data_IF_879334642951
#
_entry.id   IF_879334642951
#
_cell.length_a   1.000
_cell.length_b   1.000
_cell.length_c   1.000
_cell.angle_alpha   90.00
_cell.angle_beta   90.00
_cell.angle_gamma   90.00
#
_symmetry.space_group_name_H-M   'P 1'
#
loop_
_entity.id
_entity.type
_entity.pdbx_description
1 polymer ?
#
# COMPACT_ATOMS: atom_id res chain seq x y z
N UNK A 1 -40.29 23.29 -38.52
CA UNK A 1 -40.07 23.07 -36.95
C UNK A 1 -40.04 21.68 -37.02
N UNK A 2 -39.45 20.67 -36.61
CA UNK A 2 -38.48 19.16 -36.53
C UNK A 2 -39.44 18.95 -35.36
N UNK A 3 -39.58 19.75 -34.70
CA UNK A 3 -40.05 18.82 -32.92
C UNK A 3 -41.72 18.85 -33.45
N UNK A 4 -42.32 20.06 -33.91
CA UNK A 4 -43.50 20.03 -34.08
C UNK A 4 -43.73 18.98 -35.41
N UNK A 5 -43.32 18.68 -36.45
CA UNK A 5 -43.42 17.40 -37.01
C UNK A 5 -43.76 16.33 -36.43
N UNK A 6 -42.04 16.14 -35.53
CA UNK A 6 -42.04 14.85 -34.16
C UNK A 6 -43.27 14.87 -33.47
N UNK A 7 -44.33 16.08 -33.27
CA UNK A 7 -45.47 15.64 -32.43
C UNK A 7 -46.51 15.45 -33.55
N UNK A 8 -46.43 15.63 -34.35
CA UNK A 8 -47.17 15.62 -35.38
C UNK A 8 -47.09 14.14 -35.89
N UNK A 9 -46.42 13.49 -35.99
CA UNK A 9 -46.04 11.84 -36.45
C UNK A 9 -46.57 11.24 -35.15
N UNK A 10 -46.27 11.69 -33.97
CA UNK A 10 -46.40 10.70 -32.78
C UNK A 10 -47.96 10.94 -32.29
N UNK A 11 -49.03 11.99 -32.57
CA UNK A 11 -50.33 12.19 -32.73
C UNK A 11 -50.73 10.81 -33.75
N UNK A 12 -50.53 11.17 -34.81
CA UNK A 12 -51.19 10.23 -36.21
C UNK A 12 -50.53 8.65 -35.96
N UNK A 13 -49.96 8.54 -35.19
CA UNK A 13 -49.66 6.87 -35.25
C UNK A 13 -50.06 6.36 -33.87
N UNK A 14 -50.25 7.26 -32.34
CA UNK A 14 -50.80 7.09 -31.59
C UNK A 14 -52.50 7.18 -31.03
N UNK A 15 -52.86 8.21 -31.67
CA UNK A 15 -54.16 8.55 -31.84
C UNK A 15 -54.05 9.82 -30.08
N UNK A 16 -53.13 9.54 -29.42
CA UNK A 16 -52.68 11.15 -28.39
C UNK A 16 -52.62 12.63 -29.11
N UNK A 17 -53.39 13.00 -28.36
CA UNK A 17 -53.17 15.12 -28.59
C UNK A 17 -52.07 15.20 -28.10
N UNK A 18 -51.22 15.98 -28.62
CA UNK A 18 -49.83 16.47 -27.95
C UNK A 18 -49.99 17.83 -26.78
N UNK A 19 -51.66 18.13 -26.78
CA UNK A 19 -52.58 19.41 -25.84
C UNK A 19 -52.92 18.93 -24.30
N UNK A 20 -53.31 17.14 -24.72
CA UNK A 20 -54.06 16.53 -23.89
C UNK A 20 -53.46 16.46 -21.97
N UNK A 21 -52.00 17.17 -22.14
CA UNK A 21 -51.12 17.63 -20.79
C UNK A 21 -50.38 16.25 -20.62
N UNK A 22 -50.63 14.92 -20.90
CA UNK A 22 -50.04 14.06 -21.22
C UNK A 22 -48.86 13.95 -21.65
N UNK A 23 -48.22 13.17 -20.17
CA UNK A 23 -46.39 13.04 -20.44
C UNK A 23 -46.14 12.70 -21.98
N UNK A 24 -44.91 12.73 -22.53
CA UNK A 24 -44.45 12.06 -23.51
C UNK A 24 -44.33 10.80 -23.11
N UNK A 25 -44.74 9.79 -23.97
CA UNK A 25 -44.38 8.45 -23.99
C UNK A 25 -44.06 8.19 -25.40
N UNK A 26 -42.96 7.32 -25.86
CA UNK A 26 -42.38 6.62 -27.11
C UNK A 26 -43.35 5.97 -27.93
N UNK A 27 -43.77 5.54 -28.93
CA UNK A 27 -45.19 5.83 -29.93
C UNK A 27 -45.29 3.86 -29.65
N UNK A 28 -44.36 3.17 -29.47
CA UNK A 28 -44.45 1.72 -29.20
C UNK A 28 -45.22 1.07 -28.06
N UNK A 29 -45.27 2.41 -26.58
CA UNK A 29 -46.11 2.22 -25.85
C UNK A 29 -47.90 2.19 -26.43
N UNK A 30 -48.26 2.80 -27.23
CA UNK A 30 -49.31 2.84 -27.61
C UNK A 30 -49.53 1.97 -28.56
N UNK A 31 -48.52 1.78 -29.78
CA UNK A 31 -49.04 0.68 -30.71
C UNK A 31 -47.73 0.11 -30.97
N UNK A 32 -47.25 -0.96 -30.69
CA UNK A 32 -46.19 -2.32 -30.23
C UNK A 32 -45.87 -2.82 -31.71
N UNK A 33 -46.63 -2.77 -32.89
CA UNK A 33 -46.55 -3.00 -34.15
C UNK A 33 -45.78 -2.22 -34.88
N UNK A 34 -45.23 -0.85 -34.48
CA UNK A 34 -44.43 0.48 -34.89
C UNK A 34 -42.97 -0.15 -34.92
N UNK A 35 -42.26 -0.22 -35.97
CA UNK A 35 -40.93 -0.25 -36.02
C UNK A 35 -40.34 0.40 -35.03
N UNK A 36 -38.92 -0.39 -34.43
CA UNK A 36 -38.09 0.61 -33.82
C UNK A 36 -37.33 1.98 -33.92
N UNK A 37 -37.26 1.33 -35.53
CA UNK A 37 -36.80 2.92 -36.34
C UNK A 37 -37.73 4.14 -36.27
N UNK A 38 -38.56 3.29 -36.51
CA UNK A 38 -40.04 4.26 -36.42
C UNK A 38 -40.00 5.69 -35.25
N UNK A 39 -39.84 4.42 -34.02
CA UNK A 39 -40.27 5.44 -32.86
C UNK A 39 -38.38 6.08 -32.23
N UNK A 40 -37.40 5.46 -33.09
CA UNK A 40 -36.29 6.20 -32.47
C UNK A 40 -35.83 7.73 -33.46
N UNK A 41 -37.23 7.61 -34.81
CA UNK A 41 -36.86 8.81 -35.31
C UNK A 41 -37.84 9.59 -34.82
N UNK A 42 -38.75 9.36 -34.07
CA UNK A 42 -39.81 10.19 -33.49
C UNK A 42 -38.93 10.65 -32.18
N UNK A 43 -38.58 9.68 -31.33
CA UNK A 43 -37.69 10.50 -30.30
C UNK A 43 -36.75 11.23 -30.35
N UNK A 44 -35.99 11.02 -31.39
CA UNK A 44 -35.38 12.42 -31.68
C UNK A 44 -35.36 13.51 -32.21
N UNK A 45 -36.92 13.59 -33.13
CA UNK A 45 -37.66 14.98 -33.33
C UNK A 45 -38.15 15.76 -32.17
N UNK A 46 -38.38 15.24 -31.29
CA UNK A 46 -39.01 15.42 -30.10
C UNK A 46 -38.17 15.57 -28.98
N UNK A 47 -36.93 15.28 -28.89
CA UNK A 47 -35.52 15.80 -28.04
C UNK A 47 -35.80 16.80 -27.28
N UNK A 48 -35.96 17.24 -25.76
CA UNK A 48 -35.88 18.34 -25.28
C UNK A 48 -35.10 19.45 -25.69
N UNK A 49 -33.75 19.22 -25.88
CA UNK A 49 -32.83 19.88 -26.17
C UNK A 49 -32.73 19.49 -27.14
N UNK A 50 -32.72 21.27 -28.55
CA UNK A 50 -32.66 21.80 -30.05
C UNK A 50 -31.30 20.23 -30.37
N UNK A 51 -30.42 20.98 -30.17
CA UNK A 51 -29.04 20.66 -30.55
C UNK A 51 -29.31 18.98 -30.88
N UNK A 52 -29.60 18.38 -30.49
CA UNK A 52 -29.76 16.51 -30.16
C UNK A 52 -31.00 16.65 -31.46
N UNK A 53 -31.80 17.38 -31.98
CA UNK A 53 -33.08 16.75 -32.63
C UNK A 53 -31.89 16.96 -34.29
N UNK A 54 -32.97 16.43 -35.32
CA UNK A 54 -32.04 16.59 -36.65
C UNK A 54 -32.52 18.08 -37.11
N UNK A 55 -30.61 18.25 -37.62
CA UNK A 55 -30.78 19.96 -38.00
C UNK A 55 -31.26 20.69 -38.96
N UNK A 56 -31.74 19.60 -40.26
CA UNK A 56 -32.31 19.36 -41.21
C UNK A 56 -33.22 18.70 -41.75
N UNK A 57 -34.07 18.54 -42.43
CA UNK A 57 -34.98 17.94 -42.87
C UNK A 57 -34.82 17.07 -43.65
N UNK A 58 -33.33 17.13 -44.56
CA UNK A 58 -32.81 15.98 -45.13
C UNK A 58 -32.35 15.11 -44.53
N UNK A 59 -31.76 15.46 -43.42
CA UNK A 59 -31.37 13.81 -42.38
C UNK A 59 -32.34 13.05 -41.98
N UNK A 60 -33.35 14.37 -41.68
CA UNK A 60 -34.87 13.20 -40.94
C UNK A 60 -35.64 12.29 -42.29
N UNK A 61 -35.50 12.69 -43.33
CA UNK A 61 -36.11 12.17 -44.77
C UNK A 61 -35.35 11.38 -45.04
N UNK A 62 -33.89 10.95 -44.82
CA UNK A 62 -32.83 9.54 -45.25
C UNK A 62 -33.27 8.97 -43.98
N UNK A 63 -33.11 9.10 -42.55
CA UNK A 63 -33.68 8.23 -41.83
C UNK A 63 -34.87 7.60 -41.95
N UNK A 64 -35.98 8.26 -42.28
CA UNK A 64 -37.35 7.53 -42.76
C UNK A 64 -37.70 6.76 -43.43
N UNK A 65 -36.44 7.02 -45.06
CA UNK A 65 -36.12 6.17 -45.99
C UNK A 65 -34.84 4.92 -45.62
N UNK A 66 -34.57 4.79 -44.55
CA UNK A 66 -33.86 3.84 -44.32
C UNK A 66 -33.92 3.18 -42.15
N UNK A 67 -34.91 3.04 -42.00
CA UNK A 67 -35.03 3.08 -40.39
C UNK A 67 -34.40 1.83 -39.73
N UNK A 68 -34.05 0.86 -40.76
CA UNK A 68 -33.17 -0.35 -40.14
C UNK A 68 -31.95 0.27 -39.74
N UNK A 69 -31.08 1.19 -40.67
CA UNK A 69 -30.02 1.60 -40.15
C UNK A 69 -30.01 2.35 -38.87
N UNK A 70 -30.84 2.95 -38.67
CA UNK A 70 -30.90 3.83 -37.01
C UNK A 70 -30.77 2.80 -36.34
N UNK A 71 -31.74 1.86 -36.24
CA UNK A 71 -31.63 0.58 -35.20
C UNK A 71 -30.36 0.24 -34.99
N UNK A 72 -29.69 -0.53 -36.36
CA UNK A 72 -28.40 -1.31 -35.87
C UNK A 72 -27.44 -0.07 -35.23
N UNK A 73 -27.44 0.91 -36.00
CA UNK A 73 -26.84 2.11 -35.06
C UNK A 73 -26.85 2.33 -33.77
N UNK A 74 -27.93 2.15 -33.17
CA UNK A 74 -28.43 2.38 -31.52
C UNK A 74 -28.19 0.94 -30.82
N UNK A 75 -28.24 0.43 -31.53
CA UNK A 75 -27.49 -1.21 -30.69
C UNK A 75 -26.77 -1.20 -30.83
N UNK A 76 -25.48 -0.90 -32.03
CA UNK A 76 -24.56 -0.72 -32.02
C UNK A 76 -24.02 0.44 -30.53
N UNK A 77 -24.28 0.95 -30.91
CA UNK A 77 -23.88 2.10 -29.44
C UNK A 77 -24.13 1.87 -28.34
N UNK A 78 -25.63 1.12 -27.91
CA UNK A 78 -25.72 0.82 -26.29
C UNK A 78 -25.07 -0.15 -26.08
N UNK A 79 -24.86 -0.99 -26.87
CA UNK A 79 -23.45 -2.62 -26.72
C UNK A 79 -22.04 -1.96 -26.41
N UNK A 80 -21.95 -0.59 -27.22
CA UNK A 80 -20.75 -0.60 -26.77
C UNK A 80 -20.64 0.40 -25.30
N UNK A 81 -21.78 1.04 -25.03
CA UNK A 81 -21.85 1.74 -23.39
C UNK A 81 -22.29 0.58 -22.53
N UNK A 82 -22.76 -0.58 -22.84
CA UNK A 82 -23.00 -1.64 -21.34
C UNK A 82 -21.13 -1.98 -21.65
N UNK A 83 -20.92 -2.46 -22.48
CA UNK A 83 -19.59 -3.22 -22.56
C UNK A 83 -18.60 -2.46 -22.01
N UNK A 84 -18.18 -0.69 -22.09
CA UNK A 84 -17.54 -0.03 -20.92
C UNK A 84 -18.16 0.34 -19.92
N UNK A 85 -19.20 0.27 -19.82
CA UNK A 85 -19.73 0.29 -18.06
C UNK A 85 -19.30 -1.29 -17.43
N UNK A 86 -19.27 -2.22 -18.24
CA UNK A 86 -19.02 -3.26 -17.77
C UNK A 86 -17.61 -3.63 -17.32
N UNK A 87 -16.94 -2.73 -18.37
CA UNK A 87 -15.36 -2.81 -18.42
C UNK A 87 -14.87 -2.00 -17.20
N UNK A 88 -15.70 -0.75 -17.07
CA UNK A 88 -14.96 -0.28 -15.80
C UNK A 88 -15.44 -0.85 -14.30
N UNK A 89 -16.44 -1.67 -14.22
CA UNK A 89 -16.87 -2.11 -13.70
C UNK A 89 -16.00 -3.54 -12.92
N UNK A 90 -15.50 -4.22 -13.75
CA UNK A 90 -14.51 -4.84 -13.58
C UNK A 90 -13.63 -4.57 -12.82
N UNK A 91 -12.81 -3.79 -13.50
CA UNK A 91 -12.18 -2.60 -13.11
C UNK A 91 -11.80 -2.45 -11.39
N UNK A 92 -13.17 -1.68 -11.27
CA UNK A 92 -13.23 -1.37 -9.85
C UNK A 92 -12.96 -2.82 -8.59
N UNK A 93 -13.95 -3.77 -9.15
CA UNK A 93 -13.63 -4.83 -8.51
C UNK A 93 -12.43 -5.95 -8.52
N UNK A 94 -11.37 -5.41 -9.45
CA UNK A 94 -9.82 -6.26 -9.67
C UNK A 94 -9.36 -5.35 -8.65
N UNK A 95 -9.23 -4.15 -8.20
CA UNK A 95 -8.89 -3.03 -7.48
C UNK A 95 -9.25 -3.25 -6.21
N UNK A 96 -10.39 -3.42 -5.51
CA UNK A 96 -10.83 -4.13 -4.19
C UNK A 96 -10.58 -5.12 -3.55
N UNK A 97 -10.39 -6.19 -4.89
CA UNK A 97 -10.14 -7.31 -4.62
C UNK A 97 -8.43 -7.51 -4.32
N UNK A 98 -7.58 -6.93 -4.62
CA UNK A 98 -5.93 -6.13 -4.74
C UNK A 98 -6.09 -5.60 -3.16
N UNK A 99 -6.69 -4.85 -3.17
CA UNK A 99 -6.64 -4.00 -1.68
C UNK A 99 -7.16 -5.27 -0.64
N UNK A 100 -7.78 -5.68 -0.87
CA UNK A 100 -8.61 -6.85 0.15
C UNK A 100 -7.23 -8.06 0.57
N UNK A 101 -6.16 -8.43 -0.86
CA UNK A 101 -5.53 -9.62 -0.61
C UNK A 101 -4.48 -8.86 0.08
N UNK A 102 -3.47 -7.46 -0.57
CA UNK A 102 -2.56 -6.77 0.35
C UNK A 102 -2.95 -6.94 2.15
N UNK A 103 -4.26 -6.45 2.48
CA UNK A 103 -4.71 -6.30 3.54
C UNK A 103 -4.27 -7.60 4.35
N UNK A 104 -4.52 -8.36 4.11
CA UNK A 104 -4.93 -10.01 4.94
C UNK A 104 -3.56 -10.62 4.47
N UNK A 105 -2.60 -10.33 3.40
CA UNK A 105 -1.27 -10.40 3.60
C UNK A 105 -0.71 -9.95 4.36
N UNK A 106 -0.82 -8.82 4.38
CA UNK A 106 -0.07 -7.79 5.77
C UNK A 106 -0.54 -8.14 7.05
N UNK A 107 -1.86 -8.45 7.41
CA UNK A 107 -2.31 -9.06 8.28
C UNK A 107 -1.77 -9.98 8.70
N UNK A 108 -1.15 -11.31 7.89
CA UNK A 108 -0.98 -12.33 8.09
C UNK A 108 0.72 -12.41 8.80
N UNK A 109 1.41 -11.42 8.27
CA UNK A 109 2.79 -11.44 8.40
C UNK A 109 2.88 -10.84 9.71
N UNK A 110 2.32 -9.79 9.76
CA UNK A 110 2.27 -9.24 11.43
C UNK A 110 2.16 -10.22 12.58
N UNK A 111 1.03 -11.18 12.08
CA UNK A 111 0.69 -12.12 12.98
C UNK A 111 2.18 -13.00 13.21
N UNK A 112 2.42 -13.68 11.94
CA UNK A 112 3.86 -14.48 12.25
C UNK A 112 4.83 -13.71 12.86
N UNK A 113 5.17 -12.41 12.67
CA UNK A 113 6.06 -11.80 13.19
C UNK A 113 6.25 -11.81 14.91
N UNK A 114 5.29 -11.06 15.40
CA UNK A 114 4.92 -11.30 16.70
C UNK A 114 4.97 -12.40 17.52
N UNK A 115 4.35 -13.86 16.54
CA UNK A 115 4.72 -14.94 17.08
C UNK A 115 6.17 -15.27 17.08
N UNK A 116 7.03 -14.72 16.35
CA UNK A 116 8.17 -15.30 15.85
C UNK A 116 9.43 -14.32 17.20
N UNK A 117 8.72 -12.86 17.74
CA UNK A 117 9.76 -12.44 18.21
C UNK A 117 9.16 -12.75 19.67
N UNK A 118 8.05 -13.60 19.84
CA UNK A 118 7.53 -13.47 21.41
C UNK A 118 7.69 -15.47 21.83
N UNK A 119 9.14 -15.91 21.29
CA UNK A 119 8.98 -17.62 21.29
C UNK A 119 8.77 -17.44 22.77
N UNK A 120 8.31 -19.14 23.25
CA UNK A 120 8.29 -19.55 24.57
C UNK A 120 9.82 -19.37 25.68
N UNK A 121 9.59 -19.14 26.80
CA UNK A 121 11.02 -19.33 27.43
C UNK A 121 11.63 -20.45 27.77
N UNK A 122 11.33 -21.48 27.62
CA UNK A 122 11.50 -22.61 27.45
C UNK A 122 12.27 -23.06 26.36
N UNK A 123 11.96 -22.54 25.04
CA UNK A 123 12.77 -22.43 23.92
C UNK A 123 14.49 -22.22 24.07
N UNK A 124 15.23 -23.86 23.22
CA UNK A 124 16.44 -23.20 23.49
C UNK A 124 16.96 -21.94 22.79
N UNK A 125 18.26 -21.16 23.21
CA UNK A 125 18.90 -20.26 22.08
C UNK A 125 18.66 -20.34 20.77
N UNK A 126 19.21 -21.59 20.06
CA UNK A 126 19.44 -21.93 18.95
C UNK A 126 18.01 -21.77 18.03
N UNK A 127 16.94 -21.69 18.86
CA UNK A 127 15.65 -22.03 18.55
C UNK A 127 15.33 -20.48 18.38
N UNK A 128 15.17 -20.02 19.70
CA UNK A 128 14.93 -18.73 19.57
C UNK A 128 15.86 -17.87 18.75
N UNK A 129 17.18 -17.72 18.20
CA UNK A 129 17.68 -17.13 17.26
C UNK A 129 17.03 -17.55 15.86
N UNK A 130 16.93 -18.58 15.35
CA UNK A 130 16.27 -18.75 14.15
C UNK A 130 14.91 -18.44 14.22
N UNK A 131 14.79 -18.36 15.01
CA UNK A 131 12.80 -17.34 14.81
C UNK A 131 13.07 -16.02 14.68
N UNK A 132 14.42 -15.36 15.59
CA UNK A 132 14.35 -13.52 15.13
C UNK A 132 15.22 -13.53 13.88
N UNK A 133 15.88 -14.57 13.09
CA UNK A 133 16.37 -13.92 11.59
C UNK A 133 14.93 -14.37 11.14
N UNK A 134 13.93 -15.21 11.14
CA UNK A 134 13.05 -15.21 10.34
C UNK A 134 12.05 -14.03 10.36
N UNK A 135 12.29 -13.64 11.94
CA UNK A 135 11.45 -12.22 12.12
C UNK A 135 12.17 -10.92 11.15
N UNK A 136 12.96 -10.94 11.52
CA UNK A 136 14.20 -9.61 10.70
C UNK A 136 13.59 -10.19 8.94
N UNK A 137 13.65 -11.24 8.42
CA UNK A 137 13.44 -11.08 7.29
C UNK A 137 12.28 -11.02 6.49
N UNK A 138 11.16 -10.99 7.59
CA UNK A 138 9.86 -10.42 7.42
C UNK A 138 9.34 -8.90 7.11
N UNK A 139 9.95 -8.47 8.21
CA UNK A 139 10.55 -7.16 8.73
C UNK A 139 11.55 -6.38 8.97
N UNK A 140 12.62 -6.39 7.50
CA UNK A 140 13.87 -5.88 8.14
C UNK A 140 14.14 -4.81 8.72
N UNK A 141 13.28 -4.00 8.41
CA UNK A 141 13.41 -2.43 9.27
C UNK A 141 12.65 -2.86 10.53
N UNK A 142 12.41 -3.65 11.05
CA UNK A 142 12.05 -2.96 12.92
C UNK A 142 12.86 -3.52 13.25
N UNK A 143 13.14 -3.11 14.50
CA UNK A 143 14.17 -3.02 15.37
C UNK A 143 14.08 -3.82 16.63
N UNK A 144 12.89 -4.62 17.38
CA UNK A 144 12.35 -5.73 17.81
C UNK A 144 12.75 -6.89 17.97
N UNK A 145 13.55 -7.67 16.70
CA UNK A 145 13.55 -8.82 16.74
C UNK A 145 15.19 -8.84 16.41
N UNK A 146 15.82 -8.10 16.46
CA UNK A 146 17.43 -6.93 16.73
C UNK A 146 17.53 -7.49 17.62
N UNK A 147 17.01 -6.27 18.87
CA UNK A 147 16.47 -6.59 20.45
C UNK A 147 16.57 -8.03 21.13
N UNK A 148 15.56 -8.06 20.40
CA UNK A 148 15.32 -9.61 21.05
C UNK A 148 16.38 -10.66 20.97
N UNK A 149 16.90 -10.81 19.54
CA UNK A 149 18.45 -11.41 19.63
C UNK A 149 19.38 -11.19 20.58
N UNK A 150 19.79 -9.91 20.62
CA UNK A 150 21.19 -9.37 21.37
C UNK A 150 20.55 -9.47 23.01
N UNK A 151 19.09 -9.77 23.20
CA UNK A 151 18.63 -10.21 24.82
C UNK A 151 19.09 -11.39 25.12
N UNK A 152 18.40 -11.97 23.96
CA UNK A 152 18.82 -14.01 24.38
C UNK A 152 20.20 -14.27 24.23
N UNK A 153 20.95 -13.43 23.78
CA UNK A 153 22.23 -13.49 23.96
C UNK A 153 23.20 -13.25 25.50
N UNK A 154 22.65 -11.78 25.72
CA UNK A 154 23.13 -11.33 27.03
C UNK A 154 22.57 -12.32 28.14
N UNK A 155 21.54 -12.79 28.36
CA UNK A 155 20.82 -13.61 28.87
C UNK A 155 21.26 -14.98 29.20
N UNK A 156 22.58 -15.62 28.05
CA UNK A 156 22.92 -16.76 28.45
C UNK A 156 24.85 -16.08 28.49
N UNK A 157 24.65 -15.06 28.74
CA UNK A 157 26.17 -14.70 29.06
C UNK A 157 27.13 -14.46 27.59
N UNK A 158 26.68 -14.82 26.62
CA UNK A 158 27.52 -15.43 25.21
C UNK A 158 27.21 -14.29 24.67
N UNK A 159 28.27 -13.46 23.53
CA UNK A 159 28.58 -12.22 22.48
C UNK A 159 29.69 -12.85 21.85
N UNK A 160 30.23 -13.71 22.06
CA UNK A 160 31.59 -14.31 21.75
C UNK A 160 31.62 -13.69 19.72
N UNK A 161 32.61 -13.84 19.28
CA UNK A 161 32.95 -13.87 17.47
C UNK A 161 31.83 -14.07 16.83
N UNK A 162 31.58 -15.72 17.26
CA UNK A 162 30.63 -16.26 16.07
C UNK A 162 29.13 -15.62 16.76
N UNK A 163 28.43 -15.41 17.30
CA UNK A 163 27.25 -14.41 17.84
C UNK A 163 27.54 -13.10 17.37
N UNK A 164 28.55 -12.29 17.63
CA UNK A 164 28.80 -11.31 16.50
C UNK A 164 28.78 -11.40 15.35
N UNK A 165 29.41 -12.29 14.58
CA UNK A 165 29.98 -12.08 13.35
C UNK A 165 28.42 -12.47 12.91
N UNK A 166 27.45 -13.69 13.12
CA UNK A 166 25.96 -13.97 12.43
C UNK A 166 24.53 -12.50 12.85
N UNK A 167 25.31 -12.07 14.10
CA UNK A 167 24.51 -10.67 14.26
C UNK A 167 24.91 -9.24 13.61
N UNK A 168 26.23 -9.20 13.34
CA UNK A 168 26.59 -8.50 12.02
C UNK A 168 26.21 -8.37 10.30
N UNK A 169 26.52 -9.54 10.27
CA UNK A 169 25.72 -10.05 9.17
C UNK A 169 24.45 -9.33 8.98
N UNK A 170 23.42 -9.71 9.97
CA UNK A 170 22.04 -9.47 9.38
C UNK A 170 21.93 -8.10 9.81
N UNK A 171 22.44 -7.18 10.50
CA UNK A 171 22.36 -5.66 10.97
C UNK A 171 22.72 -5.17 9.61
N UNK A 172 24.47 -5.45 9.08
CA UNK A 172 24.63 -4.48 7.72
C UNK A 172 23.94 -4.56 6.70
N UNK A 173 23.24 -6.23 6.29
CA UNK A 173 22.99 -6.66 5.37
C UNK A 173 21.23 -5.31 5.34
N UNK A 174 20.91 -4.72 6.53
CA UNK A 174 19.41 -3.89 6.79
C UNK A 174 19.64 -2.96 7.20
N UNK A 175 20.80 -2.31 7.71
CA UNK A 175 20.80 -1.43 8.35
C UNK A 175 20.34 -0.22 7.67
N UNK A 176 20.41 -0.23 6.51
CA UNK A 176 19.94 0.96 5.60
C UNK A 176 18.49 1.07 5.14
N UNK A 177 17.20 -0.09 5.93
CA UNK A 177 16.23 0.39 5.93
C UNK A 177 15.63 0.61 6.94
N UNK A 178 16.61 1.00 8.41
CA UNK A 178 16.16 1.47 9.53
C UNK A 178 16.04 2.98 9.11
N UNK A 179 14.82 3.52 10.22
CA UNK A 179 14.95 4.99 10.36
C UNK A 179 15.32 5.85 11.29
N UNK A 180 16.64 6.08 10.81
CA UNK A 180 17.56 6.75 11.78
C UNK A 180 17.33 7.59 12.74
N UNK A 181 16.20 8.51 12.84
CA UNK A 181 15.62 9.15 13.41
C UNK A 181 14.48 8.89 14.24
N UNK A 182 14.60 7.34 14.40
CA UNK A 182 13.56 7.28 15.86
C UNK A 182 14.22 6.95 17.00
N UNK A 183 13.74 6.42 18.08
CA UNK A 183 14.17 5.98 19.43
C UNK A 183 14.13 4.71 19.45
N UNK A 184 13.61 3.85 18.86
CA UNK A 184 14.08 2.18 18.68
C UNK A 184 14.97 2.13 17.83
N UNK A 185 15.42 2.96 17.09
CA UNK A 185 17.16 2.65 16.40
C UNK A 185 18.13 3.22 17.44
N UNK A 186 17.94 4.37 17.84
CA UNK A 186 18.88 4.95 18.74
C UNK A 186 18.91 3.83 20.01
N UNK A 187 17.88 3.44 20.68
CA UNK A 187 17.80 2.10 21.58
C UNK A 187 18.85 0.65 21.27
N UNK A 188 18.37 0.37 19.96
CA UNK A 188 19.42 -0.79 18.90
C UNK A 188 20.89 -0.53 19.27
N UNK A 189 21.08 0.57 18.81
CA UNK A 189 22.92 0.76 19.04
C UNK A 189 23.02 1.23 20.24
N UNK A 190 22.20 1.73 21.35
CA UNK A 190 22.59 1.86 22.61
C UNK A 190 22.81 0.03 22.91
N UNK A 191 21.90 -0.37 22.67
CA UNK A 191 22.20 -2.26 23.08
C UNK A 191 22.93 -2.42 22.55
N UNK A 192 23.52 -2.19 20.98
CA UNK A 192 24.76 -3.05 20.48
C UNK A 192 25.78 -2.91 21.20
N UNK A 193 26.30 -1.57 21.70
CA UNK A 193 27.84 -0.88 22.36
C UNK A 193 27.37 -1.85 23.49
N UNK A 194 26.70 -1.12 24.03
CA UNK A 194 26.50 -2.65 25.59
C UNK A 194 26.74 -3.72 25.64
N UNK A 195 26.32 -4.55 24.62
CA UNK A 195 26.77 -6.14 24.40
C UNK A 195 28.26 -5.98 23.78
N UNK A 196 28.97 -5.11 23.28
CA UNK A 196 29.90 -4.67 22.51
C UNK A 196 31.04 -4.98 24.18
N UNK A 197 30.40 -3.83 24.97
CA UNK A 197 31.24 -2.58 26.35
C UNK A 197 31.75 -4.42 27.67
N UNK A 198 30.32 -5.01 27.59
CA UNK A 198 30.37 -6.15 28.42
C UNK A 198 30.52 -7.23 28.53
N UNK A 199 30.24 -7.65 27.07
CA UNK A 199 30.22 -9.05 26.99
C UNK A 199 31.05 -10.05 26.01
N UNK A 200 31.47 -8.47 25.28
CA UNK A 200 32.28 -9.21 23.65
C UNK A 200 33.57 -10.11 24.21
N UNK A 201 33.76 -11.30 23.68
CA UNK A 201 35.04 -12.15 23.43
C UNK A 201 35.22 -12.27 22.41
N UNK A 202 36.77 -12.86 22.29
CA UNK A 202 37.33 -13.03 20.77
C UNK A 202 37.16 -14.63 20.34
N UNK A 203 37.71 -15.27 19.52
CA UNK A 203 37.32 -17.34 19.66
C UNK A 203 37.96 -17.81 20.03
N UNK A 204 38.96 -17.48 21.15
CA UNK A 204 39.68 -18.30 22.43
C UNK A 204 38.62 -18.14 23.72
N UNK A 205 38.02 -17.20 23.75
CA UNK A 205 37.16 -16.80 24.58
C UNK A 205 37.86 -15.66 25.66
N UNK A 206 39.25 -15.54 25.06
CA UNK A 206 40.08 -14.34 25.59
C UNK A 206 38.77 -12.52 25.44
N UNK A 207 39.57 -11.54 26.43
CA UNK A 207 39.10 -10.23 25.70
C UNK A 207 39.40 -9.37 26.00
N UNK A 208 40.14 -8.18 25.50
CA UNK A 208 40.94 -6.92 25.40
C UNK A 208 39.52 -5.84 25.73
N UNK A 209 39.79 -5.34 27.13
CA UNK A 209 39.09 -3.79 27.04
C UNK A 209 39.45 -2.91 26.22
N UNK A 210 40.40 -3.00 25.46
CA UNK A 210 40.71 -2.27 24.12
C UNK A 210 39.65 -2.45 22.87
N UNK A 211 39.88 -4.16 22.57
CA UNK A 211 38.66 -4.40 21.85
C UNK A 211 37.51 -4.25 22.23
N UNK A 212 36.79 -4.21 23.06
CA UNK A 212 35.73 -4.00 23.58
C UNK A 212 35.12 -2.15 23.91
N UNK A 213 35.82 -1.63 23.54
CA UNK A 213 35.73 -0.53 23.61
C UNK A 213 35.93 0.04 22.43
N UNK A 214 36.84 -0.21 21.30
CA UNK A 214 36.82 0.25 19.92
C UNK A 214 35.51 -0.41 19.05
N UNK A 215 35.04 -1.75 19.57
CA UNK A 215 33.93 -2.10 18.92
C UNK A 215 32.53 -1.38 19.58
N UNK A 216 32.34 -1.12 20.75
CA UNK A 216 31.32 -0.48 21.33
C UNK A 216 31.42 1.57 20.55
N UNK A 217 32.45 1.89 21.12
CA UNK A 217 32.35 3.14 20.23
C UNK A 217 31.88 3.71 19.08
N UNK A 218 31.50 3.12 17.92
CA UNK A 218 31.08 3.05 16.88
C UNK A 218 29.28 3.31 16.91
N UNK A 219 28.71 2.44 17.41
CA UNK A 219 27.28 2.68 17.72
C UNK A 219 27.07 3.55 18.95
N UNK A 220 27.81 3.95 19.99
CA UNK A 220 27.43 5.15 20.51
C UNK A 220 27.86 6.60 20.08
N UNK A 221 28.58 6.19 19.09
CA UNK A 221 29.29 7.80 18.48
C UNK A 221 28.26 7.75 17.45
N UNK A 222 27.44 6.64 16.73
CA UNK A 222 25.92 6.61 15.94
C UNK A 222 25.17 7.44 16.73
N UNK A 223 24.78 7.56 18.06
CA UNK A 223 23.47 7.94 18.48
C UNK A 223 24.33 9.39 18.97
N UNK A 224 25.27 9.76 19.30
CA UNK A 224 26.07 11.06 19.52
C UNK A 224 26.00 11.86 18.79
N UNK A 225 26.28 11.71 17.44
CA UNK A 225 26.41 12.11 16.31
C UNK A 225 25.19 12.34 15.45
N UNK A 226 23.84 12.10 16.01
CA UNK A 226 22.67 11.86 15.24
C UNK A 226 22.01 13.15 15.97
N UNK A 227 21.82 14.46 15.14
CA UNK A 227 21.09 15.54 15.74
C UNK A 227 19.99 15.32 15.73
N UNK A 228 19.13 14.58 14.88
CA UNK A 228 17.51 13.83 14.63
C UNK A 228 17.03 12.73 15.55
N UNK A 229 17.79 12.35 16.02
CA UNK A 229 17.47 11.18 17.31
C UNK A 229 16.23 11.82 18.35
N UNK A 230 15.67 11.82 18.99
CA UNK A 230 14.91 12.00 20.36
C UNK A 230 15.63 12.10 21.37
N UNK A 231 15.56 13.36 21.41
CA UNK A 231 16.31 13.29 23.01
C UNK A 231 15.53 12.42 24.53
N UNK A 232 14.56 11.95 24.43
CA UNK A 232 14.07 10.86 25.28
C UNK A 232 13.32 10.08 25.29
N UNK A 233 14.02 9.00 24.81
CA UNK A 233 14.39 7.91 24.98
C UNK A 233 15.30 7.41 26.22
N UNK A 234 15.19 6.22 27.07
CA UNK A 234 15.41 6.11 28.53
C UNK A 234 16.53 5.81 28.33
N UNK A 235 18.05 5.45 27.59
CA UNK A 235 19.12 5.13 28.32
C UNK A 235 19.79 6.34 27.58
N UNK A 236 19.13 7.37 26.50
CA UNK A 236 20.15 8.14 25.88
C UNK A 236 21.24 9.17 26.77
N UNK A 237 21.22 9.30 28.77
CA UNK A 237 21.83 9.88 28.87
C UNK A 237 23.04 8.57 29.17
N UNK A 238 22.85 7.57 29.79
CA UNK A 238 23.85 6.38 29.56
C UNK A 238 24.54 6.57 27.79
N UNK A 239 24.00 6.30 27.17
CA UNK A 239 24.41 6.41 25.92
C UNK A 239 25.41 7.44 25.43
N UNK A 240 25.14 8.79 26.32
CA UNK A 240 26.27 9.53 25.74
C UNK A 240 27.03 9.42 26.70
N UNK A 241 27.06 8.78 28.06
CA UNK A 241 28.17 8.84 29.08
C UNK A 241 28.96 7.87 28.62
N UNK A 242 28.59 6.46 27.65
CA UNK A 242 29.33 5.28 27.09
C UNK A 242 29.99 5.89 26.24
N UNK A 243 29.71 6.95 25.26
CA UNK A 243 30.11 7.72 24.47
C UNK A 243 31.39 8.36 24.41
N UNK A 244 31.55 9.14 25.79
CA UNK A 244 32.50 10.10 26.30
C UNK A 244 33.14 9.30 26.91
N UNK A 245 33.37 8.01 27.75
CA UNK A 245 33.75 7.24 28.21
C UNK A 245 34.93 6.71 27.32
N UNK A 246 34.12 5.89 25.77
CA UNK A 246 34.99 5.20 25.00
C UNK A 246 35.78 6.08 23.89
N UNK A 247 35.18 7.24 24.29
CA UNK A 247 36.10 8.26 23.31
C UNK A 247 37.18 9.16 23.97
N UNK A 248 36.99 8.83 25.38
CA UNK A 248 38.57 9.45 25.57
C UNK A 248 39.50 7.97 25.81
N UNK A 249 39.07 7.21 26.00
CA UNK A 249 40.08 5.66 26.26
C UNK A 249 40.46 5.60 24.71
N UNK A 250 40.07 5.88 23.79
CA UNK A 250 40.31 6.10 22.39
C UNK A 250 41.49 6.86 21.92
N UNK A 251 41.23 7.63 22.03
CA UNK A 251 42.24 9.37 22.02
C UNK A 251 42.96 9.05 23.20
N UNK A 252 42.94 8.98 24.26
CA UNK A 252 44.41 9.53 24.89
C UNK A 252 44.74 8.15 25.62
N UNK A 253 44.17 6.78 25.50
CA UNK A 253 45.08 5.54 26.17
C UNK A 253 45.52 4.92 24.85
N UNK A 254 44.37 4.68 23.48
CA UNK A 254 45.24 4.05 22.28
C UNK A 254 45.92 4.65 21.81
N UNK A 255 45.49 5.62 21.75
CA UNK A 255 46.10 7.19 20.04
C UNK A 255 47.65 7.82 21.06
N UNK A 256 47.46 8.10 22.41
CA UNK A 256 48.52 8.74 22.96
C UNK A 256 50.17 8.20 23.43
#
# INVERSE_FOLDING_TARGET
DIFALGMTMHHLLTGIDPRSGEAYAPVRMWNPELSEGIELIIDKCVEPAPENRYQNCSDLLYDLEHPDLITRGYKKRQKRKVAFMAAAGMTVVLFLAGAVCTTIAKNINNSNYEILVSPSTATALNEKIDSYKRAIAIYPERTDAYMCMLEAYEDEGRFGKEENDEFLALYNANKDTFDHTTSEVAELNYKIGMMYFNYYTEEDGSYSFSTRVQKAYSFFAENHNNAEIPQDFEDMNLSECYYQICSFYKNYILNG
#
